data_IF_733386802191
#
_entry.id   IF_733386802191
#
_cell.length_a   1.000
_cell.length_b   1.000
_cell.length_c   1.000
_cell.angle_alpha   90.00
_cell.angle_beta   90.00
_cell.angle_gamma   90.00
#
_symmetry.space_group_name_H-M   'P 1'
#
loop_
_entity.id
_entity.type
_entity.pdbx_description
1 polymer ?
#
# COMPACT_ATOMS: atom_id res chain seq x y z
N UNK A 1 13.98 -11.87 -1.98
CA UNK A 1 12.77 -10.69 -2.26
C UNK A 1 14.04 -9.69 -1.86
N UNK A 2 14.03 -8.82 -2.91
CA UNK A 2 14.98 -7.74 -3.01
C UNK A 2 14.51 -6.48 -2.63
N UNK A 3 14.73 -5.61 -2.66
CA UNK A 3 14.06 -3.93 -2.24
C UNK A 3 13.69 -3.59 -3.73
N UNK A 4 14.01 -3.89 -4.57
CA UNK A 4 12.99 -3.88 -6.16
C UNK A 4 11.75 -4.45 -6.17
N UNK A 5 11.68 -5.79 -5.76
CA UNK A 5 10.20 -6.68 -5.39
C UNK A 5 9.43 -6.01 -4.61
N UNK A 6 9.98 -4.70 -4.01
CA UNK A 6 8.53 -4.27 -2.81
C UNK A 6 7.61 -3.44 -3.64
N UNK A 7 7.23 -3.74 -4.02
CA UNK A 7 5.80 -3.18 -4.02
C UNK A 7 4.44 -2.51 -3.48
N UNK A 8 3.68 -1.72 -3.75
CA UNK A 8 3.05 -0.37 -2.60
C UNK A 8 2.07 -1.57 -1.98
N UNK A 9 1.40 -2.82 -2.57
CA UNK A 9 0.57 -3.41 -1.55
C UNK A 9 1.71 -4.24 -0.29
N UNK A 10 2.94 -4.74 -0.78
CA UNK A 10 3.36 -5.00 1.06
C UNK A 10 4.20 -3.82 1.83
N UNK A 11 4.02 -2.63 1.21
CA UNK A 11 4.03 -1.54 2.27
C UNK A 11 2.56 -1.38 2.86
N UNK A 12 1.74 -1.21 2.37
CA UNK A 12 0.34 -1.46 2.58
C UNK A 12 0.00 -2.60 3.60
N UNK A 13 0.37 -4.11 3.23
CA UNK A 13 0.42 -4.73 4.27
C UNK A 13 1.21 -4.98 6.00
N UNK A 14 2.62 -4.09 5.25
CA UNK A 14 3.49 -4.12 6.43
C UNK A 14 2.97 -3.15 7.93
N UNK A 15 2.37 -2.24 7.41
CA UNK A 15 1.59 -1.09 8.12
C UNK A 15 0.19 -1.89 8.63
N UNK A 16 -0.48 -2.78 7.79
CA UNK A 16 -2.09 -2.93 8.73
C UNK A 16 -1.82 -4.47 9.15
N UNK A 17 -0.50 -4.89 9.11
CA UNK A 17 -0.24 -6.55 9.37
C UNK A 17 1.04 -7.07 9.13
N UNK A 18 1.86 -6.98 9.87
CA UNK A 18 3.32 -8.09 9.41
C UNK A 18 3.04 -9.56 9.30
N UNK A 19 1.95 -9.84 10.16
CA UNK A 19 1.32 -11.41 9.61
C UNK A 19 0.72 -11.66 8.33
N UNK A 20 -0.11 -10.78 8.05
CA UNK A 20 -0.74 -10.71 6.73
C UNK A 20 0.54 -10.49 5.42
N UNK A 21 1.10 -9.69 5.40
CA UNK A 21 2.20 -9.80 4.97
C UNK A 21 3.35 -10.58 4.88
N UNK A 22 3.31 -11.64 5.95
CA UNK A 22 4.31 -12.81 5.81
C UNK A 22 3.25 -13.86 5.20
N UNK A 23 1.96 -14.07 5.42
CA UNK A 23 1.02 -15.16 4.75
C UNK A 23 1.15 -14.38 3.24
N UNK A 24 0.58 -13.16 2.79
CA UNK A 24 1.09 -12.85 1.68
C UNK A 24 1.93 -12.57 0.62
N UNK A 25 3.32 -12.89 1.50
CA UNK A 25 4.59 -13.03 0.89
C UNK A 25 4.66 -14.87 0.09
N UNK A 26 3.86 -15.66 0.97
CA UNK A 26 3.84 -17.00 0.98
C UNK A 26 2.73 -17.68 -0.23
N UNK A 27 1.79 -16.57 -0.85
CA UNK A 27 0.97 -16.89 -1.68
C UNK A 27 -0.67 -17.25 -1.27
N UNK A 28 -0.67 -17.23 0.23
CA UNK A 28 -1.80 -16.72 0.80
C UNK A 28 -2.99 -15.80 0.15
N UNK A 29 -3.74 -15.89 -0.42
CA UNK A 29 -4.40 -14.91 -1.50
C UNK A 29 -6.57 -14.92 -0.97
N UNK A 30 -6.71 -14.43 0.26
CA UNK A 30 -8.08 -14.94 0.18
C UNK A 30 -8.96 -13.51 0.07
N UNK A 31 -8.41 -12.48 -0.45
CA UNK A 31 -8.82 -11.50 -0.78
C UNK A 31 -9.61 -11.06 -1.82
N UNK A 32 -9.23 -12.00 -2.85
CA UNK A 32 -10.41 -11.92 -4.10
C UNK A 32 -11.97 -12.78 -3.38
N UNK A 33 -12.66 -13.06 -2.30
CA UNK A 33 -13.31 -13.75 -1.47
C UNK A 33 -13.77 -12.56 -0.86
N UNK A 34 -13.33 -11.20 -0.53
CA UNK A 34 -13.48 -10.06 0.34
C UNK A 34 -14.74 -9.44 -0.56
N UNK A 35 -15.60 -8.66 -0.34
CA UNK A 35 -16.71 -7.85 -0.73
C UNK A 35 -16.19 -6.15 -0.83
N UNK A 36 -15.22 -6.00 0.65
CA UNK A 36 -14.87 -4.79 0.42
C UNK A 36 -13.42 -5.17 -0.44
N UNK A 37 -12.73 -5.84 -0.74
CA UNK A 37 -11.38 -5.77 -1.76
C UNK A 37 -12.29 -5.29 -3.16
N UNK A 38 -13.24 -6.05 -3.56
CA UNK A 38 -13.79 -6.05 -4.82
C UNK A 38 -14.66 -4.71 -4.96
N UNK A 39 -15.22 -4.16 -3.91
CA UNK A 39 -15.81 -2.50 -3.91
C UNK A 39 -14.71 -1.36 -4.04
N UNK A 40 -13.59 -1.73 -3.62
CA UNK A 40 -12.45 -0.94 -3.74
C UNK A 40 -12.00 -1.06 -5.04
N UNK A 41 -11.72 -2.06 -5.95
CA UNK A 41 -11.54 -2.29 -7.65
C UNK A 41 -12.18 -1.63 -8.37
N UNK A 42 -13.97 -1.96 -8.08
CA UNK A 42 -14.89 -0.98 -8.85
C UNK A 42 -14.79 0.38 -8.68
N UNK A 43 -14.12 1.12 -6.93
CA UNK A 43 -14.37 2.52 -7.14
C UNK A 43 -13.20 3.05 -7.71
N UNK A 44 -12.28 2.21 -7.76
CA UNK A 44 -11.04 2.85 -8.65
C UNK A 44 -11.38 2.89 -10.29
N UNK A 45 -12.24 1.57 -10.60
CA UNK A 45 -12.28 1.41 -12.62
C UNK A 45 -13.25 3.05 -12.24
N UNK A 46 -14.76 3.24 -11.74
CA UNK A 46 -15.15 4.08 -12.01
C UNK A 46 -15.08 5.16 -12.04
N UNK A 47 -14.07 5.77 -10.87
CA UNK A 47 -13.40 6.93 -10.80
C UNK A 47 -12.70 7.62 -11.65
N UNK A 48 -11.66 6.90 -12.30
CA UNK A 48 -10.50 7.20 -13.20
C UNK A 48 -10.66 6.84 -14.43
N UNK A 49 -11.16 6.99 -15.27
CA UNK A 49 -11.55 6.40 -16.55
C UNK A 49 -10.74 7.38 -17.53
N UNK A 50 -10.14 8.37 -17.23
CA UNK A 50 -9.09 9.46 -17.98
C UNK A 50 -7.74 9.58 -17.63
N UNK A 51 -7.31 8.63 -16.25
CA UNK A 51 -5.64 8.62 -16.60
C UNK A 51 -5.25 7.03 -16.91
N UNK A 52 -4.08 7.41 -17.46
CA UNK A 52 -2.84 6.12 -17.75
C UNK A 52 -2.13 5.86 -16.63
N UNK A 53 -2.35 4.35 -15.88
CA UNK A 53 -1.88 3.63 -14.88
C UNK A 53 0.05 3.99 -14.98
N UNK A 54 0.85 4.03 -14.62
CA UNK A 54 2.24 4.32 -14.34
C UNK A 54 2.60 2.37 -14.24
N UNK A 55 2.84 1.76 -14.86
CA UNK A 55 3.59 0.45 -14.61
C UNK A 55 4.92 0.79 -13.87
N UNK A 56 5.35 0.85 -12.28
CA UNK A 56 6.87 0.47 -12.00
C UNK A 56 7.41 -0.70 -11.87
N UNK A 57 6.55 -1.65 -12.18
CA UNK A 57 7.17 -2.91 -12.30
C UNK A 57 6.37 -3.63 -11.27
N UNK A 58 6.86 -3.72 -9.92
CA UNK A 58 6.26 -4.24 -8.67
C UNK A 58 5.20 -3.04 -8.10
N UNK A 59 4.82 -2.10 -8.70
CA UNK A 59 3.69 -1.25 -8.62
C UNK A 59 2.78 -0.71 -9.31
N UNK A 60 1.78 -0.59 -9.45
CA UNK A 60 0.89 0.30 -10.13
C UNK A 60 0.52 1.42 -9.69
N UNK A 61 0.79 2.39 -10.29
CA UNK A 61 0.92 3.56 -9.46
C UNK A 61 -0.75 3.86 -10.06
N UNK A 62 -1.76 5.17 -9.67
CA UNK A 62 -2.81 5.50 -10.56
C UNK A 62 -2.63 6.41 -11.33
N UNK A 63 -1.70 7.34 -10.80
CA UNK A 63 -1.11 8.50 -12.23
C UNK A 63 0.18 9.19 -11.45
N UNK A 64 0.82 10.27 -11.58
CA UNK A 64 1.75 10.77 -11.63
C UNK A 64 1.07 12.35 -12.89
N UNK A 65 1.08 13.60 -12.04
CA UNK A 65 0.70 14.71 -12.50
C UNK A 65 2.19 15.45 -13.44
N UNK A 66 1.97 16.66 -14.05
CA UNK A 66 2.51 17.43 -14.83
C UNK A 66 3.65 18.32 -13.64
N UNK A 67 3.45 18.03 -12.18
CA UNK A 67 4.08 18.44 -11.64
C UNK A 67 4.84 17.53 -10.43
N UNK A 68 4.86 16.25 -10.82
CA UNK A 68 5.64 15.48 -10.23
C UNK A 68 5.23 14.81 -8.64
N UNK A 69 3.59 15.17 -8.83
CA UNK A 69 2.97 14.78 -7.19
C UNK A 69 2.37 13.18 -8.11
N UNK A 70 2.12 12.29 -6.84
CA UNK A 70 1.79 11.07 -6.89
C UNK A 70 0.45 11.00 -6.28
N UNK A 71 -0.50 10.40 -7.82
CA UNK A 71 -1.88 10.51 -6.90
C UNK A 71 -2.25 9.12 -7.02
N UNK A 72 -3.25 8.63 -5.73
CA UNK A 72 -3.73 7.76 -5.18
C UNK A 72 -5.29 7.37 -4.64
N UNK A 73 -5.88 6.50 -4.90
CA UNK A 73 -7.29 6.90 -4.91
C UNK A 73 -7.55 5.90 -3.81
N UNK A 74 -8.30 5.96 -2.93
CA UNK A 74 -8.71 5.14 -1.67
C UNK A 74 -10.75 5.09 -1.67
N UNK A 75 -10.85 3.84 -1.59
CA UNK A 75 -11.96 3.39 -1.08
C UNK A 75 -12.50 3.56 0.51
N UNK A 76 -11.47 3.62 1.37
CA UNK A 76 -12.11 4.74 2.53
C UNK A 76 -12.41 5.58 2.61
N UNK A 77 -12.65 5.63 3.73
CA UNK A 77 -13.77 7.23 4.25
C UNK A 77 -12.42 8.03 5.10
N UNK A 78 -11.19 7.33 5.11
CA UNK A 78 -10.24 7.83 6.36
C UNK A 78 -9.10 8.13 5.81
N UNK A 79 -8.16 8.54 5.78
CA UNK A 79 -6.39 8.27 6.06
C UNK A 79 -6.02 7.11 7.05
N UNK A 80 -5.21 6.10 6.38
CA UNK A 80 -4.71 5.66 7.56
C UNK A 80 -2.94 6.02 7.12
N UNK A 81 -2.38 5.44 8.35
CA UNK A 81 -0.88 5.53 8.51
C UNK A 81 -0.21 4.65 6.94
N UNK A 82 -1.04 3.57 6.51
CA UNK A 82 -1.01 2.94 5.37
C UNK A 82 -1.13 3.29 4.13
N UNK A 83 -1.94 4.01 3.75
CA UNK A 83 -1.97 4.86 2.48
C UNK A 83 -0.62 5.81 2.82
N UNK A 84 -0.99 6.64 3.56
CA UNK A 84 0.26 7.47 3.84
C UNK A 84 1.95 6.85 3.25
N UNK A 85 2.19 5.92 3.95
CA UNK A 85 3.16 4.52 3.57
C UNK A 85 2.91 4.36 1.97
N UNK A 86 2.57 3.78 1.67
CA UNK A 86 2.21 3.52 0.28
C UNK A 86 2.42 4.62 -0.54
N UNK A 87 1.69 6.09 -0.32
CA UNK A 87 2.19 7.16 -1.39
C UNK A 87 3.49 7.57 -1.11
N UNK A 88 4.30 6.96 0.00
CA UNK A 88 5.80 7.87 0.12
C UNK A 88 6.66 6.84 -0.23
N UNK A 89 6.25 5.38 -0.14
CA UNK A 89 6.77 4.81 -1.22
C UNK A 89 7.12 4.54 -2.69
N UNK A 90 5.72 5.00 -3.07
CA UNK A 90 5.73 5.37 -4.41
C UNK A 90 6.38 6.58 -5.00
N UNK A 91 6.69 7.97 -4.59
CA UNK A 91 7.29 8.77 -4.47
C UNK A 91 9.19 8.56 -4.29
N UNK A 92 9.35 7.71 -3.66
CA UNK A 92 10.50 6.80 -3.31
C UNK A 92 11.08 6.08 -4.55
N UNK A 93 10.29 5.36 -5.15
CA UNK A 93 10.88 4.78 -6.49
C UNK A 93 10.62 5.65 -7.68
N UNK A 94 9.92 6.41 -7.78
CA UNK A 94 10.07 7.76 -8.56
C UNK A 94 11.74 8.45 -8.78
N UNK A 95 12.11 8.61 -7.27
CA UNK A 95 13.46 9.16 -7.13
C UNK A 95 14.23 8.14 -7.90
N UNK A 96 14.45 6.91 -7.10
CA UNK A 96 15.13 6.14 -8.03
C UNK A 96 15.74 5.65 -9.54
N UNK A 97 14.16 6.41 -9.84
CA UNK A 97 14.12 6.37 -11.56
C UNK A 97 14.53 7.79 -12.16
N UNK A 98 14.99 8.57 -11.31
CA UNK A 98 15.45 10.08 -11.56
C UNK A 98 14.68 11.44 -11.65
N UNK A 99 13.65 10.83 -11.00
CA UNK A 99 11.97 11.41 -10.68
C UNK A 99 11.97 12.61 -9.61
N UNK A 100 12.03 13.68 -9.92
CA UNK A 100 11.80 14.19 -8.25
C UNK A 100 10.19 14.42 -8.16
N UNK A 101 10.02 13.35 -7.03
CA UNK A 101 8.44 13.24 -6.54
C UNK A 101 8.32 14.31 -5.49
N UNK A 102 7.24 15.39 -5.40
CA UNK A 102 7.17 17.33 -4.80
C UNK A 102 6.22 15.60 -3.23
N UNK A 103 5.38 14.86 -3.53
CA UNK A 103 4.86 14.18 -2.76
C UNK A 103 3.68 13.43 -3.08
N UNK A 104 2.80 12.78 -2.28
CA UNK A 104 1.51 12.11 -2.41
C UNK A 104 0.41 12.72 -2.39
N UNK A 105 -0.89 12.71 -3.33
CA UNK A 105 -1.85 12.94 -3.13
C UNK A 105 -3.00 11.87 -2.94
N UNK A 106 -3.61 11.79 -1.71
CA UNK A 106 -4.79 10.91 -1.67
C UNK A 106 -6.09 11.62 -1.68
N UNK A 107 -6.76 10.44 -2.95
CA UNK A 107 -7.99 10.91 -3.04
C UNK A 107 -9.13 10.03 -2.19
N UNK A 108 -9.94 10.40 -1.28
CA UNK A 108 -10.84 9.69 -0.64
C UNK A 108 -11.97 10.07 -1.27
N UNK A 109 -13.04 9.79 -2.41
CA UNK A 109 -14.15 9.77 -3.44
C UNK A 109 -15.34 9.79 -2.27
N UNK A 110 -15.40 8.87 -0.99
CA UNK A 110 -16.40 8.86 -0.36
C UNK A 110 -16.89 9.82 0.28
N UNK A 111 -15.67 10.19 0.98
CA UNK A 111 -15.83 11.75 1.60
C UNK A 111 -15.62 12.93 0.72
N UNK A 112 -15.26 12.94 -0.38
CA UNK A 112 -14.81 14.08 -1.34
C UNK A 112 -13.53 14.64 -0.44
N UNK A 113 -12.85 14.06 0.37
CA UNK A 113 -11.56 15.07 0.43
C UNK A 113 -10.48 14.30 0.15
N UNK A 114 -9.16 15.35 0.05
CA UNK A 114 -8.39 14.89 -0.69
C UNK A 114 -7.23 15.02 0.02
N UNK A 115 -5.41 14.67 0.62
CA UNK A 115 -4.94 14.72 1.64
C UNK A 115 -3.49 15.16 1.14
N UNK A 116 -2.95 15.87 0.71
CA UNK A 116 -1.66 15.92 0.24
C UNK A 116 -0.28 15.74 1.23
N UNK A 117 0.96 14.97 1.08
CA UNK A 117 1.82 14.66 2.28
C UNK A 117 3.12 15.37 1.13
N UNK A 118 4.09 16.21 1.13
CA UNK A 118 4.98 16.06 0.93
C UNK A 118 5.93 15.39 0.93
N UNK A 119 6.82 15.00 0.08
CA UNK A 119 7.89 14.44 -0.12
C UNK A 119 9.25 14.89 0.80
N UNK A 120 9.58 14.80 1.85
CA UNK A 120 10.83 15.23 2.28
C UNK A 120 12.31 14.22 2.58
N UNK A 121 13.21 14.50 2.95
CA UNK A 121 14.34 13.94 3.56
C UNK A 121 13.88 12.78 4.42
N UNK A 122 13.07 13.31 5.51
CA UNK A 122 12.75 12.29 6.26
C UNK A 122 11.54 11.09 5.80
N UNK A 123 11.08 12.21 4.80
CA UNK A 123 10.32 11.19 3.81
C UNK A 123 10.91 9.61 3.30
N UNK A 124 12.20 10.40 2.56
CA UNK A 124 12.80 8.99 1.96
C UNK A 124 13.56 8.10 3.07
N UNK A 125 14.04 8.53 3.82
CA UNK A 125 14.61 7.95 4.95
C UNK A 125 13.54 6.93 5.51
N UNK A 126 12.46 7.12 5.88
CA UNK A 126 10.94 6.06 6.33
C UNK A 126 10.95 5.50 5.27
N UNK A 127 10.88 5.79 3.74
CA UNK A 127 11.06 4.86 2.99
C UNK A 127 11.52 3.72 2.92
N UNK A 128 12.75 3.91 3.02
CA UNK A 128 13.66 3.02 2.82
C UNK A 128 14.02 1.83 4.21
N UNK A 129 13.31 2.84 5.19
CA UNK A 129 13.18 1.75 6.68
C UNK A 129 12.09 0.64 6.74
N UNK A 130 10.88 1.11 5.67
CA UNK A 130 9.88 0.48 5.29
C UNK A 130 10.20 -0.81 4.49
N UNK A 131 10.86 -0.47 3.60
CA UNK A 131 11.41 -1.46 2.88
C UNK A 131 12.11 -2.40 3.48
N UNK A 132 13.32 -2.44 4.22
CA UNK A 132 14.12 -2.78 5.42
C UNK A 132 13.38 -3.63 5.67
N UNK A 133 11.93 -3.50 6.25
CA UNK A 133 11.37 -4.23 7.49
C UNK A 133 10.56 -4.99 6.50
N UNK A 134 9.85 -4.82 5.07
CA UNK A 134 9.63 -5.65 4.54
C UNK A 134 10.26 -7.10 4.32
N UNK A 135 11.32 -6.46 4.01
CA UNK A 135 12.35 -7.87 3.26
C UNK A 135 12.36 -8.67 4.35
N UNK A 136 12.67 -8.04 6.19
CA UNK A 136 13.10 -9.00 7.44
C UNK A 136 11.75 -9.60 7.43
N UNK A 137 10.29 -9.15 7.02
CA UNK A 137 9.28 -9.94 7.35
C UNK A 137 9.09 -10.71 6.34
N UNK A 138 9.86 -10.84 5.01
CA UNK A 138 10.17 -11.82 3.95
C UNK A 138 10.86 -12.75 4.21
N UNK A 139 12.14 -12.82 4.77
CA UNK A 139 12.87 -13.29 5.42
C UNK A 139 12.69 -14.08 7.14
N UNK A 140 11.40 -13.02 7.40
CA UNK A 140 11.42 -14.43 8.81
C UNK A 140 10.60 -16.07 8.99
N UNK A 141 11.37 -16.77 9.04
CA UNK A 141 11.46 -18.18 9.23
C UNK A 141 10.10 -18.72 9.98
N UNK A 142 9.42 -17.76 11.07
CA UNK A 142 8.02 -17.84 11.42
C UNK A 142 7.01 -16.65 10.87
N UNK A 143 5.92 -16.80 11.34
CA UNK A 143 5.07 -15.68 10.88
C UNK A 143 5.22 -14.67 12.21
N UNK A 144 4.94 -13.01 11.95
CA UNK A 144 4.97 -12.63 12.93
C UNK A 144 3.47 -12.84 13.94
N UNK A 145 4.00 -12.14 14.99
CA UNK A 145 2.66 -12.44 15.84
C UNK A 145 1.10 -11.56 15.42
N UNK A 146 -0.11 -12.51 16.35
CA UNK A 146 -1.09 -12.48 15.84
C UNK A 146 -1.09 -10.83 16.53
N UNK A 147 -1.71 -9.22 15.67
CA UNK A 147 -2.72 -8.78 16.14
C UNK A 147 -3.79 -8.91 17.18
N UNK A 148 -4.33 -7.96 18.37
CA UNK A 148 -5.38 -8.40 19.01
C UNK A 148 -6.63 -8.47 17.98
N UNK A 149 -7.16 -9.59 18.63
CA UNK A 149 -8.64 -10.03 17.38
C UNK A 149 -9.51 -8.46 17.25
N UNK A 150 -9.72 -8.05 18.19
CA UNK A 150 -10.63 -6.67 17.83
C UNK A 150 -9.87 -6.40 16.30
N UNK A 151 -8.62 -5.87 16.23
CA UNK A 151 -8.20 -5.25 15.07
C UNK A 151 -7.77 -6.26 13.65
N UNK A 152 -8.48 -7.37 13.98
CA UNK A 152 -8.71 -8.42 12.46
C UNK A 152 -10.02 -8.33 12.16
N UNK A 153 -10.84 -7.20 12.71
CA UNK A 153 -12.50 -7.44 12.59
C UNK A 153 -12.43 -7.14 10.68
N UNK A 154 -12.98 -8.23 9.83
CA UNK A 154 -13.29 -7.72 9.02
C UNK A 154 -12.04 -7.99 7.85
N UNK A 155 -10.97 -8.71 8.46
CA UNK A 155 -9.62 -9.18 7.87
C UNK A 155 -9.90 -10.33 7.11
N UNK A 156 -9.35 -10.46 5.55
CA UNK A 156 -9.62 -11.77 4.95
C UNK A 156 -9.04 -12.80 5.08
N UNK A 157 -8.00 -12.71 5.96
CA UNK A 157 -6.82 -13.90 6.42
C UNK A 157 -7.63 -14.31 8.13
N UNK A 158 -8.55 -13.23 8.81
CA UNK A 158 -9.23 -14.10 9.97
C UNK A 158 -8.89 -15.26 10.20
N UNK A 159 -9.49 -16.47 8.71
CA UNK A 159 -9.80 -17.55 9.24
C UNK A 159 -8.36 -18.47 9.44
N UNK A 160 -7.56 -18.18 8.26
CA UNK A 160 -6.26 -18.65 8.65
C UNK A 160 -5.76 -18.24 9.50
N UNK A 161 -6.11 -17.13 10.50
CA UNK A 161 -5.09 -16.38 11.76
C UNK A 161 -6.24 -17.24 12.69
N UNK A 162 -6.70 -17.74 13.26
CA UNK A 162 -7.87 -18.11 14.38
C UNK A 162 -8.45 -18.80 13.87
N UNK A 163 -8.45 -20.04 13.46
CA UNK A 163 -8.65 -21.20 13.11
C UNK A 163 -7.85 -22.26 13.44
N UNK A 164 -7.82 -23.20 14.39
CA UNK A 164 -6.59 -23.96 14.73
C UNK A 164 -6.48 -25.50 13.90
#
# INVERSE_FOLDING_TARGET
MNADDVGGVHIKYLYHCPRQLWLYLRGVRPEHLSGAVRLGEAVHETSYARSSPVDLGAAKLDFIDGQHWVHEVKSSTRPTPADQAQGRHYCYRLEQIGIDAKGAILHYPKTRRTHRYPYTPEAAGQAQADIAEVIGVAAAPTSPARLARSACRGCSFTDYCWTE
#
